data_IF_728276760905
#
_entry.id   IF_728276760905
#
_cell.length_a   1.000
_cell.length_b   1.000
_cell.length_c   1.000
_cell.angle_alpha   90.00
_cell.angle_beta   90.00
_cell.angle_gamma   90.00
#
_symmetry.space_group_name_H-M   'P 1'
#
loop_
_entity.id
_entity.type
_entity.pdbx_description
1 polymer ?
#
# COMPACT_ATOMS: atom_id res chain seq x y z
N UNK A 1 8.15 -32.33 -12.94
CA UNK A 1 8.66 -32.74 -11.83
C UNK A 1 9.96 -34.01 -12.70
N UNK A 2 11.24 -33.14 -12.24
CA UNK A 2 12.82 -34.34 -12.77
C UNK A 2 12.78 -35.68 -11.99
N UNK A 3 12.92 -36.52 -12.74
CA UNK A 3 12.91 -38.12 -12.70
C UNK A 3 14.12 -38.35 -11.51
N UNK A 4 15.27 -37.36 -11.11
CA UNK A 4 15.91 -37.53 -10.35
C UNK A 4 15.56 -36.85 -9.10
N UNK A 5 14.11 -35.77 -8.63
CA UNK A 5 13.38 -35.20 -7.61
C UNK A 5 12.60 -36.11 -6.99
N UNK A 6 12.27 -37.04 -8.50
CA UNK A 6 11.33 -38.19 -7.27
C UNK A 6 12.04 -39.00 -6.97
N UNK A 7 13.41 -39.49 -7.40
CA UNK A 7 13.86 -41.03 -6.82
C UNK A 7 14.47 -40.74 -5.54
N UNK A 8 14.83 -39.20 -4.97
CA UNK A 8 15.19 -38.48 -3.81
C UNK A 8 13.99 -38.27 -2.79
N UNK A 9 12.45 -37.98 -3.59
CA UNK A 9 11.60 -37.66 -2.76
C UNK A 9 10.40 -38.78 -2.32
N UNK A 10 10.81 -39.14 -3.11
CA UNK A 10 9.12 -40.15 -3.22
C UNK A 10 9.58 -41.25 -2.74
N UNK A 11 10.01 -41.60 -1.30
CA UNK A 11 10.50 -42.91 -1.02
C UNK A 11 10.03 -43.69 -0.57
N UNK A 12 9.96 -44.93 0.13
CA UNK A 12 8.99 -45.97 0.13
C UNK A 12 7.60 -45.85 0.98
N UNK A 13 8.30 -45.02 2.29
CA UNK A 13 7.24 -44.56 3.44
C UNK A 13 6.26 -43.51 2.40
N UNK A 14 6.85 -42.23 2.17
CA UNK A 14 5.86 -41.79 1.00
C UNK A 14 5.23 -42.32 -0.12
N UNK A 15 5.50 -43.72 -0.66
CA UNK A 15 4.74 -44.44 -1.64
C UNK A 15 3.87 -44.91 -1.12
N UNK A 16 3.87 -45.56 0.64
CA UNK A 16 2.89 -46.07 0.79
C UNK A 16 2.08 -45.40 1.71
N UNK A 17 2.82 -44.00 2.06
CA UNK A 17 1.27 -43.23 2.03
C UNK A 17 0.39 -42.34 1.11
N UNK A 18 1.23 -42.54 0.01
CA UNK A 18 0.13 -42.13 -1.30
C UNK A 18 -0.70 -43.17 -1.55
N UNK A 19 -0.41 -44.72 -1.24
CA UNK A 19 -1.22 -45.85 -1.03
C UNK A 19 -2.59 -45.67 -0.41
N UNK A 20 -1.78 -45.65 0.89
CA UNK A 20 -3.32 -45.20 2.13
C UNK A 20 -3.92 -44.06 1.44
N UNK A 21 -4.05 -43.27 0.96
CA UNK A 21 -4.34 -41.86 1.19
C UNK A 21 -5.05 -41.74 -0.51
N UNK A 22 -4.63 -42.83 -1.64
CA UNK A 22 -5.51 -42.68 -2.64
C UNK A 22 -4.86 -41.98 -3.66
N UNK A 23 -3.68 -41.12 -3.25
CA UNK A 23 -3.30 -40.54 -3.97
C UNK A 23 -2.25 -40.89 -5.15
N UNK A 24 -1.39 -42.47 -5.28
CA UNK A 24 -0.43 -42.92 -5.61
C UNK A 24 -0.89 -42.62 -6.73
N UNK A 25 -2.11 -42.53 -7.75
CA UNK A 25 -2.14 -43.58 -9.36
C UNK A 25 -1.83 -41.77 -10.19
N UNK A 26 -2.28 -40.89 -8.93
CA UNK A 26 -1.83 -39.09 -9.73
C UNK A 26 -0.32 -39.26 -10.04
N UNK A 27 0.76 -40.10 -8.56
CA UNK A 27 2.07 -39.97 -9.01
C UNK A 27 2.61 -41.07 -9.29
N UNK A 28 1.68 -42.10 -10.09
CA UNK A 28 2.46 -43.25 -10.49
C UNK A 28 3.46 -42.74 -11.68
N UNK A 29 2.77 -42.14 -12.73
CA UNK A 29 3.86 -41.46 -14.02
C UNK A 29 4.82 -40.29 -13.78
N UNK A 30 4.76 -39.60 -12.55
CA UNK A 30 5.69 -38.95 -11.81
C UNK A 30 7.21 -39.38 -11.84
N UNK A 31 7.94 -38.92 -12.89
CA UNK A 31 9.00 -40.15 -12.86
C UNK A 31 9.21 -41.00 -14.10
N UNK A 32 8.31 -41.22 -14.74
CA UNK A 32 8.69 -42.25 -15.90
C UNK A 32 9.20 -41.33 -17.39
N UNK A 33 9.34 -39.95 -17.23
CA UNK A 33 10.26 -39.53 -18.34
C UNK A 33 11.92 -39.21 -18.44
N UNK A 34 12.60 -40.30 -18.88
CA UNK A 34 14.27 -40.62 -18.86
C UNK A 34 14.65 -39.38 -19.54
N UNK A 35 14.44 -38.40 -18.22
CA UNK A 35 15.56 -37.43 -17.90
C UNK A 35 16.82 -38.19 -17.42
N UNK A 36 17.90 -38.98 -17.92
CA UNK A 36 19.14 -39.55 -17.75
C UNK A 36 19.86 -38.61 -17.21
N UNK A 37 19.56 -36.83 -17.34
CA UNK A 37 20.74 -35.94 -16.75
C UNK A 37 20.06 -34.75 -16.20
N UNK A 38 19.91 -34.87 -14.59
CA UNK A 38 19.18 -33.10 -13.98
C UNK A 38 19.63 -31.99 -14.60
N UNK A 39 19.33 -31.74 -15.82
CA UNK A 39 19.59 -30.41 -16.54
C UNK A 39 18.74 -29.30 -15.74
N UNK A 40 19.01 -27.96 -15.38
CA UNK A 40 18.27 -26.81 -15.87
C UNK A 40 18.17 -26.23 -17.21
N UNK A 41 16.53 -26.46 -17.38
CA UNK A 41 15.89 -25.84 -18.98
C UNK A 41 16.27 -23.78 -18.67
N UNK A 42 15.48 -23.62 -19.50
CA UNK A 42 15.52 -22.13 -20.18
C UNK A 42 14.82 -21.40 -18.67
N UNK A 43 13.66 -22.00 -18.33
CA UNK A 43 12.55 -21.52 -17.80
C UNK A 43 13.36 -21.73 -16.15
N UNK A 44 13.83 -23.08 -15.46
CA UNK A 44 14.59 -23.12 -14.07
C UNK A 44 15.84 -21.49 -14.25
N UNK A 45 16.56 -21.72 -15.14
CA UNK A 45 17.83 -20.87 -15.48
C UNK A 45 17.18 -19.14 -15.27
N UNK A 46 16.04 -18.62 -15.91
CA UNK A 46 15.81 -17.76 -15.94
C UNK A 46 14.87 -17.27 -14.85
N UNK A 47 14.58 -18.09 -13.85
CA UNK A 47 13.89 -17.92 -12.59
C UNK A 47 14.93 -17.42 -11.21
N UNK A 48 15.95 -18.74 -12.01
CA UNK A 48 17.05 -18.55 -10.82
C UNK A 48 17.84 -17.74 -10.30
N UNK A 49 18.30 -16.97 -12.01
CA UNK A 49 18.71 -15.35 -12.11
C UNK A 49 17.90 -13.67 -12.08
N UNK A 50 16.61 -14.35 -11.85
CA UNK A 50 15.86 -13.64 -11.42
C UNK A 50 15.60 -13.02 -9.62
N UNK A 51 16.15 -14.51 -8.96
CA UNK A 51 15.94 -14.68 -7.27
C UNK A 51 17.05 -13.63 -7.02
N UNK A 52 16.13 -12.62 -5.79
CA UNK A 52 16.73 -12.13 -5.00
C UNK A 52 16.88 -12.12 -3.29
N UNK A 53 16.17 -13.53 -3.41
CA UNK A 53 16.17 -14.54 -1.97
C UNK A 53 16.03 -15.66 -2.40
N UNK A 54 16.48 -16.39 -1.57
CA UNK A 54 15.90 -18.08 -1.10
C UNK A 54 16.20 -18.17 0.36
N UNK A 55 15.32 -19.50 0.36
CA UNK A 55 15.60 -20.57 2.07
C UNK A 55 16.40 -21.66 1.62
N UNK A 56 17.44 -21.52 2.30
CA UNK A 56 18.46 -22.70 2.18
C UNK A 56 18.09 -23.77 3.54
N UNK A 57 17.75 -25.34 3.22
CA UNK A 57 18.20 -26.16 4.26
C UNK A 57 19.57 -27.15 4.67
N UNK A 58 20.04 -27.45 5.20
CA UNK A 58 21.16 -28.03 5.34
C UNK A 58 20.88 -29.01 6.70
N UNK A 59 21.78 -29.98 7.06
CA UNK A 59 21.71 -31.11 7.61
C UNK A 59 23.32 -31.02 8.51
N UNK A 60 23.14 -31.05 9.91
CA UNK A 60 23.73 -30.76 11.03
C UNK A 60 24.32 -32.50 11.61
N UNK A 61 25.18 -33.23 11.80
CA UNK A 61 25.66 -34.33 12.16
C UNK A 61 25.22 -35.00 13.42
N UNK A 62 23.87 -34.02 14.10
CA UNK A 62 22.80 -34.62 14.98
C UNK A 62 21.52 -35.15 14.25
N UNK A 63 21.70 -34.92 12.93
CA UNK A 63 20.32 -35.08 11.95
C UNK A 63 19.48 -34.15 11.75
N UNK A 64 19.46 -33.08 12.50
CA UNK A 64 18.70 -31.81 12.38
C UNK A 64 18.49 -31.78 11.27
N UNK A 65 17.24 -31.06 10.19
CA UNK A 65 17.28 -29.90 9.39
C UNK A 65 17.77 -28.43 10.21
N UNK A 66 18.88 -27.62 9.57
CA UNK A 66 18.82 -26.57 9.98
C UNK A 66 18.16 -25.36 8.52
N UNK A 67 17.19 -24.62 8.86
CA UNK A 67 16.75 -23.97 7.83
C UNK A 67 17.69 -22.07 7.65
N UNK A 68 17.73 -21.71 6.68
CA UNK A 68 18.31 -20.24 7.03
C UNK A 68 17.78 -19.76 5.47
N UNK A 69 17.63 -18.26 5.58
CA UNK A 69 16.93 -17.30 4.73
C UNK A 69 18.51 -16.65 4.28
N UNK A 70 18.57 -16.79 2.47
CA UNK A 70 19.69 -16.02 2.35
C UNK A 70 19.08 -15.00 1.28
N UNK A 71 19.70 -13.78 1.63
CA UNK A 71 18.77 -12.66 0.45
C UNK A 71 19.78 -12.22 0.06
N UNK A 72 20.11 -11.38 -1.35
CA UNK A 72 20.98 -10.45 -2.25
C UNK A 72 20.09 -9.49 -3.10
N UNK A 73 20.94 -9.15 -3.90
CA UNK A 73 20.13 -8.33 -5.05
C UNK A 73 20.27 -9.37 -5.74
N UNK A 74 18.83 -9.41 -6.94
CA UNK A 74 18.15 -10.06 -7.95
C UNK A 74 19.37 -10.50 -8.85
N UNK A 75 19.65 -12.01 -8.95
CA UNK A 75 20.94 -12.49 -9.11
C UNK A 75 22.12 -13.09 -8.67
N UNK A 76 22.18 -12.94 -7.35
CA UNK A 76 23.20 -13.36 -6.70
C UNK A 76 23.24 -14.70 -6.22
N UNK A 77 21.95 -15.42 -6.63
CA UNK A 77 22.15 -17.32 -7.03
C UNK A 77 22.54 -17.10 -9.10
N UNK A 78 23.52 -17.28 -9.15
CA UNK A 78 24.25 -17.76 -10.49
C UNK A 78 23.77 -19.34 -10.59
N UNK A 79 23.53 -18.91 -12.38
CA UNK A 79 23.42 -20.43 -13.00
C UNK A 79 25.19 -20.50 -13.61
N UNK A 80 25.72 -21.63 -13.43
CA UNK A 80 27.19 -21.49 -13.02
C UNK A 80 27.18 -22.23 -14.62
N UNK A 81 26.22 -23.33 -14.74
CA UNK A 81 26.22 -24.36 -16.56
C UNK A 81 24.65 -24.92 -15.65
N UNK A 82 24.35 -25.92 -16.80
CA UNK A 82 23.17 -26.24 -16.67
C UNK A 82 22.82 -27.57 -15.67
N UNK A 83 23.90 -27.79 -15.15
CA UNK A 83 23.70 -28.82 -13.63
C UNK A 83 24.35 -27.76 -12.41
N UNK A 84 24.93 -27.00 -12.56
CA UNK A 84 25.53 -26.24 -11.39
C UNK A 84 25.12 -24.53 -10.99
N UNK A 85 24.48 -24.70 -9.97
CA UNK A 85 24.46 -22.77 -9.58
C UNK A 85 25.25 -22.92 -8.38
N UNK A 86 25.08 -21.40 -8.16
CA UNK A 86 25.92 -20.96 -7.09
C UNK A 86 25.96 -19.26 -6.96
N UNK A 87 26.41 -18.81 -5.54
CA UNK A 87 26.31 -17.73 -4.73
C UNK A 87 27.41 -17.81 -3.94
N UNK A 88 28.12 -16.16 -4.05
CA UNK A 88 29.15 -15.42 -3.48
C UNK A 88 28.78 -15.36 -1.77
N UNK A 89 28.79 -16.16 -0.83
CA UNK A 89 29.32 -16.40 0.84
C UNK A 89 30.13 -15.15 1.19
N UNK A 90 29.39 -13.82 1.88
CA UNK A 90 29.53 -12.80 2.73
C UNK A 90 29.98 -12.59 3.76
N UNK A 91 30.53 -12.15 4.63
CA UNK A 91 31.21 -12.48 5.84
C UNK A 91 29.83 -11.96 6.69
N UNK A 92 29.58 -12.75 7.90
CA UNK A 92 28.16 -12.00 8.32
C UNK A 92 28.17 -12.61 9.52
N UNK A 93 27.09 -12.65 10.32
CA UNK A 93 27.54 -12.96 12.13
C UNK A 93 28.22 -14.24 12.72
N UNK A 94 28.66 -14.31 11.77
CA UNK A 94 29.84 -16.02 12.09
C UNK A 94 29.21 -17.08 13.14
N UNK A 95 27.96 -16.92 12.87
CA UNK A 95 27.33 -18.39 13.55
C UNK A 95 28.19 -19.59 12.76
N UNK A 96 28.46 -19.86 11.53
CA UNK A 96 28.80 -20.76 10.45
C UNK A 96 28.28 -22.17 10.56
N UNK A 97 26.82 -22.16 10.66
CA UNK A 97 26.02 -23.35 11.19
C UNK A 97 25.84 -24.05 9.58
N UNK A 98 25.56 -23.35 8.88
CA UNK A 98 25.51 -23.93 7.62
C UNK A 98 26.93 -24.32 7.35
N UNK A 99 28.00 -23.45 7.12
CA UNK A 99 28.84 -23.91 6.89
C UNK A 99 30.15 -25.23 7.15
N UNK A 100 29.79 -25.15 8.60
CA UNK A 100 30.16 -26.34 9.70
C UNK A 100 29.11 -27.45 9.19
N UNK A 101 27.72 -27.63 8.61
CA UNK A 101 27.23 -28.73 8.67
C UNK A 101 27.47 -29.36 7.19
N UNK A 102 27.79 -28.32 5.96
CA UNK A 102 28.10 -28.61 4.92
C UNK A 102 29.28 -29.00 4.49
N UNK A 103 30.22 -28.87 5.54
CA UNK A 103 31.75 -29.57 5.63
C UNK A 103 31.78 -30.98 5.72
N UNK A 104 30.38 -31.35 7.33
CA UNK A 104 30.42 -32.72 7.11
C UNK A 104 29.39 -33.84 5.81
N UNK A 105 28.52 -33.19 5.74
CA UNK A 105 27.29 -33.41 4.95
C UNK A 105 26.82 -32.39 3.91
N UNK A 106 27.30 -32.31 2.65
CA UNK A 106 27.30 -31.39 1.24
C UNK A 106 26.10 -31.19 0.69
N UNK A 107 25.11 -32.19 1.67
CA UNK A 107 23.43 -32.41 0.98
C UNK A 107 23.04 -30.36 1.49
N UNK A 108 22.36 -30.54 0.31
CA UNK A 108 21.50 -28.94 0.63
C UNK A 108 20.42 -28.83 -0.19
N UNK A 109 19.08 -28.36 0.32
CA UNK A 109 17.68 -28.15 -0.43
C UNK A 109 17.53 -26.71 -0.37
N UNK A 110 17.03 -26.26 -1.53
CA UNK A 110 17.17 -24.82 -1.49
C UNK A 110 15.24 -24.66 -2.12
N UNK A 111 14.53 -23.37 -1.51
CA UNK A 111 13.35 -23.28 -1.92
C UNK A 111 13.40 -21.74 -2.32
N UNK A 112 13.34 -20.94 -3.87
CA UNK A 112 13.26 -20.40 -4.20
C UNK A 112 11.79 -19.47 -4.61
N UNK A 113 11.44 -18.51 -4.10
CA UNK A 113 10.04 -18.02 -3.90
C UNK A 113 9.59 -16.86 -5.14
N UNK A 114 8.70 -16.54 -5.79
CA UNK A 114 8.28 -16.03 -6.30
C UNK A 114 6.73 -15.87 -6.13
N UNK A 115 6.33 -14.74 -4.96
CA UNK A 115 5.14 -14.66 -4.37
C UNK A 115 4.43 -13.43 -5.34
N UNK A 116 4.67 -13.01 -6.31
CA UNK A 116 3.70 -11.95 -7.06
C UNK A 116 3.27 -12.75 -8.55
N UNK A 117 4.04 -13.72 -8.83
CA UNK A 117 3.92 -14.80 -10.04
C UNK A 117 3.41 -16.15 -9.22
N UNK A 118 3.13 -16.03 -8.17
CA UNK A 118 2.63 -17.53 -6.76
C UNK A 118 3.54 -18.92 -7.46
N UNK A 119 4.91 -18.57 -7.60
CA UNK A 119 5.58 -19.37 -8.16
C UNK A 119 7.18 -20.16 -7.02
N UNK A 120 7.09 -21.49 -7.17
CA UNK A 120 8.67 -22.02 -6.32
C UNK A 120 8.86 -22.30 -7.02
N UNK A 121 10.20 -22.62 -6.93
CA UNK A 121 11.27 -23.76 -7.27
C UNK A 121 12.12 -24.44 -6.03
N UNK A 122 12.19 -25.59 -5.91
CA UNK A 122 12.43 -26.66 -5.01
C UNK A 122 13.85 -26.75 -5.93
N UNK A 123 14.96 -27.23 -5.34
CA UNK A 123 16.35 -27.48 -5.64
C UNK A 123 16.69 -28.51 -4.18
N UNK A 124 17.23 -29.57 -4.96
CA UNK A 124 18.11 -30.77 -3.90
C UNK A 124 19.31 -30.39 -4.74
N UNK A 125 20.98 -30.79 -3.90
CA UNK A 125 21.82 -30.41 -4.60
C UNK A 125 23.10 -31.05 -3.81
N UNK A 126 24.37 -31.11 -4.19
CA UNK A 126 25.30 -30.60 -2.93
C UNK A 126 25.98 -29.55 -3.38
N UNK A 127 26.66 -29.06 -1.97
CA UNK A 127 27.52 -28.49 -1.96
C UNK A 127 29.38 -28.57 -2.17
N UNK A 128 29.64 -27.80 -2.94
CA UNK A 128 31.31 -27.80 -2.49
C UNK A 128 31.50 -26.21 -2.30
N UNK A 129 32.26 -26.39 -1.22
CA UNK A 129 32.84 -24.67 -0.83
C UNK A 129 34.45 -24.48 -1.27
N UNK A 130 34.48 -23.29 -1.86
CA UNK A 130 34.85 -23.05 -2.45
C UNK A 130 35.54 -21.64 -1.74
N UNK A 131 36.63 -21.11 -0.84
CA UNK A 131 37.51 -20.60 -0.51
C UNK A 131 38.09 -19.60 -1.22
N UNK A 132 38.27 -18.44 -0.97
CA UNK A 132 38.95 -17.27 -1.83
C UNK A 132 39.90 -17.59 -2.32
N UNK A 133 40.72 -17.61 -1.04
CA UNK A 133 42.32 -18.18 -1.37
C UNK A 133 42.87 -19.57 -2.28
N UNK A 134 41.92 -20.09 -2.52
CA UNK A 134 41.88 -21.51 -3.27
C UNK A 134 41.37 -21.07 -4.62
N UNK A 135 40.38 -20.55 -4.95
CA UNK A 135 40.05 -19.94 -6.47
C UNK A 135 39.59 -18.73 -6.71
N UNK A 136 40.30 -17.53 -6.44
CA UNK A 136 39.66 -16.22 -6.50
C UNK A 136 38.91 -16.01 -8.14
N UNK A 137 38.94 -16.38 -9.25
CA UNK A 137 38.16 -16.30 -10.17
C UNK A 137 36.98 -16.72 -9.88
N UNK A 138 37.05 -18.23 -9.65
CA UNK A 138 35.55 -18.45 -9.56
C UNK A 138 34.52 -17.66 -8.49
N UNK A 139 35.20 -17.45 -7.45
CA UNK A 139 34.78 -16.41 -6.01
C UNK A 139 34.47 -14.94 -6.76
N UNK A 140 35.12 -14.34 -7.51
CA UNK A 140 34.77 -13.05 -7.79
C UNK A 140 33.63 -13.13 -9.34
N UNK A 141 33.33 -14.56 -10.16
CA UNK A 141 32.21 -14.93 -11.07
C UNK A 141 31.12 -14.82 -10.51
N UNK A 142 31.16 -15.34 -9.09
CA UNK A 142 29.56 -15.24 -8.10
C UNK A 142 29.72 -13.74 -7.33
N UNK A 143 30.62 -13.12 -7.37
CA UNK A 143 30.07 -11.92 -6.75
C UNK A 143 29.34 -10.93 -7.58
N UNK A 144 28.81 -10.25 -7.00
CA UNK A 144 27.44 -8.95 -7.10
C UNK A 144 28.13 -7.81 -7.32
N UNK A 145 28.28 -6.58 -7.95
CA UNK A 145 29.08 -5.27 -8.05
C UNK A 145 28.13 -4.68 -6.72
N UNK A 146 29.32 -3.96 -5.81
CA UNK A 146 28.94 -3.20 -5.01
C UNK A 146 28.45 -3.88 -3.98
N UNK A 147 28.01 -5.40 -3.70
CA UNK A 147 27.46 -5.62 -2.93
C UNK A 147 28.84 -6.83 -2.07
N UNK A 148 29.29 -6.12 -1.11
CA UNK A 148 30.56 -6.87 -0.03
C UNK A 148 31.56 -7.48 -0.88
N UNK A 149 32.64 -7.80 -0.06
CA UNK A 149 33.54 -8.97 -0.26
C UNK A 149 33.34 -10.23 -0.17
N UNK A 150 33.06 -11.22 -1.26
CA UNK A 150 32.70 -12.44 -0.38
C UNK A 150 34.23 -13.05 -0.05
N UNK A 151 34.09 -13.96 0.94
CA UNK A 151 34.46 -14.94 1.58
C UNK A 151 35.04 -16.47 1.32
N UNK A 152 33.88 -16.94 0.19
CA UNK A 152 33.98 -17.56 -0.33
C UNK A 152 32.76 -18.40 -1.31
N UNK A 153 32.91 -19.00 -2.33
CA UNK A 153 31.74 -19.59 -3.31
C UNK A 153 30.99 -20.63 -2.73
N UNK A 154 29.68 -20.83 -2.96
CA UNK A 154 28.60 -22.15 -2.77
C UNK A 154 28.75 -22.56 -4.30
N UNK A 155 29.14 -23.96 -4.40
CA UNK A 155 29.15 -24.09 -5.84
C UNK A 155 28.07 -25.45 -5.58
N UNK A 156 27.07 -25.82 -6.08
CA UNK A 156 25.89 -26.55 -6.05
C UNK A 156 25.57 -27.04 -7.30
N UNK A 157 26.06 -28.54 -7.12
CA UNK A 157 25.70 -29.60 -8.13
C UNK A 157 24.42 -30.03 -7.91
N UNK A 158 23.29 -29.69 -8.79
CA UNK A 158 22.16 -29.71 -8.63
C UNK A 158 21.81 -31.31 -8.75
N UNK A 159 21.04 -32.07 -7.88
CA UNK A 159 20.62 -33.30 -7.65
C UNK A 159 18.69 -33.59 -8.62
N UNK A 160 18.49 -32.82 -8.24
CA UNK A 160 16.81 -32.54 -8.92
C UNK A 160 16.21 -31.40 -8.26
N UNK A 161 15.36 -31.04 -8.89
CA UNK A 161 14.14 -30.11 -8.81
C UNK A 161 13.11 -30.40 -9.29
N UNK A 162 11.91 -29.65 -8.65
CA UNK A 162 10.76 -29.31 -8.81
C UNK A 162 9.96 -28.34 -8.68
N UNK A 163 8.72 -27.81 -9.67
CA UNK A 163 7.60 -26.98 -9.55
C UNK A 163 6.60 -27.69 -8.72
N UNK A 164 6.39 -26.96 -7.52
CA UNK A 164 4.88 -27.48 -6.66
C UNK A 164 3.43 -26.34 -7.07
N UNK A 165 2.63 -27.10 -6.59
CA UNK A 165 1.92 -25.73 -7.36
C UNK A 165 1.40 -24.64 -6.39
N UNK A 166 1.09 -23.96 -7.13
CA UNK A 166 0.50 -22.74 -6.58
C UNK A 166 -0.54 -21.93 -5.70
N UNK A 167 -1.28 -23.01 -5.75
CA UNK A 167 -2.56 -22.89 -5.32
C UNK A 167 -2.94 -21.94 -3.81
N UNK A 168 -2.23 -22.09 -2.82
CA UNK A 168 -1.92 -21.50 -1.39
C UNK A 168 -0.97 -20.76 -1.18
N UNK A 169 -0.32 -20.31 -2.55
CA UNK A 169 1.07 -19.37 -2.25
C UNK A 169 0.08 -17.60 -2.49
N UNK A 170 -0.35 -17.07 -1.18
CA UNK A 170 -0.71 -15.54 -1.07
C UNK A 170 0.78 -14.90 -1.75
N UNK A 171 -0.26 -13.80 -2.62
CA UNK A 171 0.64 -13.08 -3.59
C UNK A 171 1.06 -11.73 -2.82
N UNK A 172 2.60 -11.52 -3.14
CA UNK A 172 2.98 -10.52 -2.64
C UNK A 172 3.69 -9.48 -3.82
N UNK A 173 3.85 -7.99 -3.53
CA UNK A 173 4.89 -7.55 -4.00
C UNK A 173 5.30 -6.81 -3.56
N UNK A 174 6.53 -6.17 -3.38
CA UNK A 174 7.76 -5.20 -3.16
C UNK A 174 6.75 -4.02 -2.99
N UNK A 175 7.84 -3.28 -1.62
CA UNK A 175 7.80 -1.66 -1.78
C UNK A 175 8.22 -1.02 -3.44
N UNK A 176 9.43 -1.53 -3.60
CA UNK A 176 10.34 -1.08 -4.70
C UNK A 176 9.06 -1.12 -6.02
N UNK A 177 8.21 -2.57 -6.34
CA UNK A 177 7.33 -2.39 -7.46
C UNK A 177 6.02 -1.37 -7.34
N UNK A 178 5.84 -1.15 -6.09
CA UNK A 178 4.68 -0.64 -6.10
C UNK A 178 4.85 1.13 -5.93
N UNK A 179 5.71 1.56 -5.46
CA UNK A 179 6.46 3.24 -4.88
C UNK A 179 6.09 3.86 -6.01
N UNK A 180 6.34 3.79 -7.14
CA UNK A 180 6.19 4.42 -8.66
C UNK A 180 4.37 4.54 -9.00
N UNK A 181 4.02 3.92 -8.62
CA UNK A 181 2.00 3.63 -8.44
C UNK A 181 1.84 4.70 -7.88
N UNK A 182 2.18 4.30 -6.44
CA UNK A 182 1.51 5.40 -5.50
C UNK A 182 2.14 6.54 -5.24
N UNK A 183 3.25 6.80 -6.09
CA UNK A 183 4.05 8.66 -6.50
C UNK A 183 2.84 8.97 -7.17
N UNK A 184 2.61 8.57 -8.35
CA UNK A 184 1.54 9.31 -9.03
C UNK A 184 0.51 9.66 -8.69
N UNK A 185 0.13 8.33 -7.68
CA UNK A 185 -1.64 8.65 -6.73
C UNK A 185 -1.39 10.00 -5.91
N UNK A 186 -0.43 9.75 -5.53
CA UNK A 186 -0.21 10.95 -4.44
C UNK A 186 0.11 12.44 -5.17
N UNK A 187 0.29 12.13 -6.25
CA UNK A 187 0.47 14.05 -6.80
C UNK A 187 -0.85 14.28 -7.66
N UNK A 188 -1.54 13.25 -8.42
CA UNK A 188 -2.94 13.47 -8.46
C UNK A 188 -3.73 13.37 -7.43
N UNK A 189 -3.35 13.29 -6.56
CA UNK A 189 -3.90 13.78 -5.06
C UNK A 189 -3.87 15.00 -5.06
N UNK A 190 -2.75 15.76 -5.11
CA UNK A 190 -2.39 16.65 -4.46
C UNK A 190 -3.00 17.94 -5.77
N UNK A 191 -2.70 17.29 -6.98
CA UNK A 191 -3.40 18.07 -8.21
C UNK A 191 -4.99 18.59 -7.88
N UNK A 192 -5.80 17.63 -7.61
CA UNK A 192 -6.95 17.26 -7.41
C UNK A 192 -7.09 18.80 -6.10
N UNK A 193 -6.27 18.28 -5.05
CA UNK A 193 -7.01 19.47 -4.32
C UNK A 193 -6.23 20.72 -3.88
N UNK A 194 -5.25 20.75 -5.32
CA UNK A 194 -4.80 22.37 -5.68
C UNK A 194 -6.24 23.04 -6.73
N UNK A 195 -6.39 21.84 -7.65
CA UNK A 195 -7.44 22.79 -8.59
C UNK A 195 -9.20 22.63 -7.34
N UNK A 196 -9.30 21.95 -6.70
CA UNK A 196 -10.37 21.97 -5.54
C UNK A 196 -10.84 23.56 -4.59
N UNK A 197 -9.42 23.66 -4.45
CA UNK A 197 -9.00 24.76 -3.64
C UNK A 197 -8.90 26.25 -4.56
N UNK A 198 -8.40 26.06 -6.09
CA UNK A 198 -8.67 27.02 -7.03
C UNK A 198 -10.15 27.34 -7.45
N UNK A 199 -11.03 25.98 -7.73
CA UNK A 199 -12.16 26.47 -8.00
C UNK A 199 -12.90 26.99 -6.86
N UNK A 200 -12.44 26.74 -5.45
CA UNK A 200 -13.20 27.21 -4.20
C UNK A 200 -13.55 29.12 -4.62
N UNK A 201 -12.14 29.23 -5.13
CA UNK A 201 -11.93 30.93 -4.45
C UNK A 201 -11.62 31.36 -3.62
N UNK A 202 -10.63 30.45 -2.58
CA UNK A 202 -10.34 31.09 -1.01
C UNK A 202 -11.66 30.85 -0.27
N UNK A 203 -11.93 31.10 0.95
CA UNK A 203 -12.92 31.21 1.84
C UNK A 203 -13.40 32.65 1.26
N UNK A 204 -14.65 32.87 1.03
CA UNK A 204 -15.32 34.23 0.78
C UNK A 204 -15.52 34.37 2.18
N UNK A 205 -15.26 35.45 2.52
CA UNK A 205 -15.61 36.19 3.48
C UNK A 205 -16.70 37.48 3.26
N UNK A 206 -17.57 36.90 4.52
CA UNK A 206 -18.44 38.03 4.80
C UNK A 206 -18.32 38.65 6.14
N UNK A 207 -18.43 39.76 5.66
CA UNK A 207 -17.51 40.87 6.89
C UNK A 207 -18.66 41.62 8.04
N UNK A 208 -19.34 41.26 8.96
CA UNK A 208 -19.66 41.85 9.73
C UNK A 208 -19.15 42.26 11.29
N UNK A 209 -20.09 42.95 12.13
CA UNK A 209 -19.17 43.50 13.56
C UNK A 209 -19.74 42.76 14.67
N UNK A 210 -20.14 41.48 14.62
CA UNK A 210 -20.92 41.28 15.45
C UNK A 210 -19.78 39.91 16.16
N UNK A 211 -20.64 39.61 17.53
CA UNK A 211 -19.33 38.09 18.24
C UNK A 211 -19.48 37.15 17.60
N UNK A 212 -20.32 36.98 16.71
CA UNK A 212 -19.82 34.95 16.25
C UNK A 212 -19.24 35.32 14.87
N UNK A 213 -18.57 34.17 14.64
CA UNK A 213 -18.34 33.68 13.71
C UNK A 213 -17.88 31.97 13.01
N UNK A 214 -18.78 32.27 11.97
CA UNK A 214 -19.02 31.03 11.36
C UNK A 214 -18.47 30.30 10.49
N UNK A 215 -19.15 29.27 9.95
CA UNK A 215 -18.40 28.55 8.52
C UNK A 215 -19.83 27.91 7.76
N UNK A 216 -20.17 28.03 6.58
CA UNK A 216 -20.81 27.31 6.00
C UNK A 216 -20.71 25.34 5.47
N UNK A 217 -21.02 24.68 6.42
CA UNK A 217 -20.32 23.48 6.52
C UNK A 217 -21.22 22.46 4.92
N UNK A 218 -22.50 22.58 5.40
CA UNK A 218 -23.13 22.26 4.20
C UNK A 218 -24.00 23.49 3.26
N UNK A 219 -24.08 22.74 2.15
CA UNK A 219 -25.54 22.97 0.92
C UNK A 219 -26.12 22.42 0.64
N UNK A 220 -27.61 22.82 0.58
CA UNK A 220 -28.44 21.40 -0.34
C UNK A 220 -29.51 22.41 -0.72
N UNK A 221 -30.11 22.23 -1.87
CA UNK A 221 -30.92 22.43 -2.74
C UNK A 221 -32.64 21.89 -2.25
N UNK A 222 -33.12 22.93 -1.96
CA UNK A 222 -34.44 22.53 -1.41
C UNK A 222 -35.70 22.67 -1.95
N UNK A 223 -35.35 23.57 -2.73
CA UNK A 223 -36.56 24.08 -4.13
C UNK A 223 -35.58 24.30 -4.90
N UNK A 224 -36.09 24.25 -6.64
CA UNK A 224 -35.02 25.39 -7.53
C UNK A 224 -35.72 26.57 -7.25
N UNK A 225 -35.93 27.66 -6.18
CA UNK A 225 -35.40 28.91 -5.76
C UNK A 225 -35.32 28.82 -4.24
N UNK A 226 -34.90 28.29 -3.19
CA UNK A 226 -34.60 27.76 -2.24
C UNK A 226 -33.33 27.11 -1.98
N UNK A 227 -32.13 27.63 -1.61
CA UNK A 227 -31.14 26.71 -1.39
C UNK A 227 -30.80 26.67 0.69
N UNK A 228 -30.47 26.36 0.95
CA UNK A 228 -30.38 25.77 2.43
C UNK A 228 -28.90 25.32 3.03
N UNK A 229 -28.22 26.47 4.02
CA UNK A 229 -27.27 26.72 4.81
C UNK A 229 -26.96 26.17 6.02
N UNK A 230 -26.11 25.15 5.89
CA UNK A 230 -25.85 24.71 7.36
C UNK A 230 -24.63 25.72 8.06
N UNK A 231 -24.44 26.24 9.22
CA UNK A 231 -23.65 27.20 9.29
C UNK A 231 -22.72 26.81 11.10
N UNK A 232 -21.65 25.96 11.15
CA UNK A 232 -21.32 26.23 12.39
C UNK A 232 -20.10 27.19 13.27
N UNK A 233 -19.93 27.28 13.91
CA UNK A 233 -18.87 28.11 14.53
C UNK A 233 -17.52 27.60 13.95
N UNK A 234 -16.52 28.79 13.78
CA UNK A 234 -15.30 28.47 12.94
C UNK A 234 -14.70 28.42 14.09
N UNK A 235 -14.60 28.57 15.56
CA UNK A 235 -14.07 27.58 16.96
C UNK A 235 -14.62 26.57 17.26
N UNK A 236 -15.56 26.12 16.14
CA UNK A 236 -16.28 24.60 17.22
C UNK A 236 -16.70 24.75 18.30
N UNK A 237 -16.94 25.68 18.67
CA UNK A 237 -17.63 26.31 20.29
C UNK A 237 -19.60 26.17 19.63
N UNK A 238 -20.36 25.63 20.54
CA UNK A 238 -21.65 25.22 20.59
C UNK A 238 -22.59 26.96 20.19
N UNK A 239 -23.34 26.86 19.43
CA UNK A 239 -24.02 28.33 18.83
C UNK A 239 -25.25 28.29 19.97
N UNK A 240 -25.43 29.77 20.14
CA UNK A 240 -26.68 30.21 21.40
C UNK A 240 -27.95 29.34 21.02
N UNK A 241 -28.37 28.83 22.39
CA UNK A 241 -29.55 28.23 22.37
C UNK A 241 -30.90 28.81 22.66
N UNK A 242 -30.79 29.97 23.03
CA UNK A 242 -31.53 30.48 23.48
C UNK A 242 -32.74 31.26 22.35
N UNK A 243 -32.83 30.40 21.31
CA UNK A 243 -33.50 30.81 20.03
C UNK A 243 -35.00 31.14 20.70
N UNK A 244 -36.17 32.19 19.95
CA UNK A 244 -37.57 32.55 19.94
C UNK A 244 -37.80 32.53 18.90
N UNK A 245 -39.10 32.61 18.41
CA UNK A 245 -39.75 32.47 17.14
C UNK A 245 -39.44 34.11 16.40
N UNK A 246 -38.97 34.05 15.44
CA UNK A 246 -38.09 35.26 14.41
C UNK A 246 -36.45 35.65 15.23
N UNK A 247 -36.11 34.30 15.28
CA UNK A 247 -34.36 34.51 15.55
C UNK A 247 -33.98 34.41 14.15
N UNK A 248 -33.37 35.52 14.08
CA UNK A 248 -32.36 35.92 12.45
C UNK A 248 -30.76 35.69 13.29
N UNK A 249 -30.10 35.77 12.35
CA UNK A 249 -28.64 36.15 11.81
C UNK A 249 -28.56 37.68 11.35
N UNK A 250 -28.17 38.46 12.46
CA UNK A 250 -27.84 39.96 11.30
C UNK A 250 -26.40 40.11 11.70
N UNK A 251 -26.06 40.00 9.97
CA UNK A 251 -24.66 40.83 9.53
C UNK A 251 -24.53 42.30 9.12
N UNK A 252 -23.67 43.36 9.25
CA UNK A 252 -23.38 44.72 9.32
C UNK A 252 -22.32 44.34 7.95
N UNK A 253 -22.97 44.72 6.86
CA UNK A 253 -22.46 44.65 5.31
C UNK A 253 -21.89 45.74 5.45
N UNK A 254 -20.44 45.87 5.11
CA UNK A 254 -20.19 47.19 4.55
C UNK A 254 -20.45 47.58 2.62
N UNK A 255 -21.25 48.94 2.64
CA UNK A 255 -21.26 49.41 0.95
C UNK A 255 -20.16 50.08 0.78
N UNK A 256 -20.32 49.87 -0.50
CA UNK A 256 -19.10 50.71 -1.69
C UNK A 256 -18.97 51.97 -1.28
N UNK A 257 -19.72 53.14 -0.55
CA UNK A 257 -19.82 54.43 -0.24
C UNK A 257 -19.08 53.78 1.16
N UNK A 258 -18.81 53.32 1.87
CA UNK A 258 -18.52 53.04 3.19
C UNK A 258 -19.58 52.62 4.19
N UNK A 259 -20.76 52.74 4.10
CA UNK A 259 -22.04 52.74 4.83
C UNK A 259 -22.01 51.10 5.69
N UNK A 260 -22.49 50.72 6.45
CA UNK A 260 -22.78 49.43 7.11
C UNK A 260 -24.52 49.43 7.02
N UNK A 261 -25.20 48.78 6.40
CA UNK A 261 -26.25 48.39 6.17
C UNK A 261 -26.41 46.30 6.72
N UNK A 262 -27.45 46.68 7.57
CA UNK A 262 -27.89 45.32 8.27
C UNK A 262 -28.49 44.47 7.12
N UNK A 263 -27.86 43.44 6.82
CA UNK A 263 -29.01 41.92 6.34
C UNK A 263 -28.99 40.91 7.18
N UNK A 264 -30.28 40.91 7.09
CA UNK A 264 -31.07 39.73 8.11
C UNK A 264 -31.20 38.26 8.01
N UNK A 265 -31.37 37.02 8.16
CA UNK A 265 -31.15 36.06 7.71
C UNK A 265 -31.64 35.15 8.67
N UNK A 266 -33.19 34.42 8.48
CA UNK A 266 -33.73 34.25 9.31
C UNK A 266 -32.88 32.30 9.62
N UNK A 267 -33.12 32.08 11.14
CA UNK A 267 -32.53 30.97 11.42
C UNK A 267 -33.51 29.87 11.71
N UNK A 268 -33.92 29.06 10.98
CA UNK A 268 -35.02 28.22 10.58
C UNK A 268 -34.53 27.09 11.23
N UNK A 269 -33.60 26.52 11.61
CA UNK A 269 -33.52 25.36 12.85
C UNK A 269 -32.26 25.48 13.78
N UNK A 270 -32.01 24.92 14.39
CA UNK A 270 -30.93 24.37 15.45
C UNK A 270 -30.39 22.91 14.78
N UNK A 271 -29.59 22.47 14.38
CA UNK A 271 -28.81 21.23 13.60
C UNK A 271 -28.50 20.51 14.85
N UNK A 272 -28.40 19.34 15.57
CA UNK A 272 -27.25 18.39 16.28
C UNK A 272 -27.09 19.21 17.73
N UNK A 273 -27.81 19.40 18.87
CA UNK A 273 -27.30 19.66 19.82
C UNK A 273 -27.03 21.28 19.74
N UNK A 274 -27.09 22.08 19.10
CA UNK A 274 -26.62 23.39 18.80
C UNK A 274 -25.25 23.73 18.14
N UNK A 275 -24.89 22.36 17.49
CA UNK A 275 -23.66 22.61 16.45
C UNK A 275 -23.41 23.28 15.54
N UNK A 276 -25.25 22.88 15.00
CA UNK A 276 -25.31 24.21 13.60
C UNK A 276 -26.55 24.93 13.28
N UNK A 277 -26.45 26.35 12.69
CA UNK A 277 -28.01 26.61 12.70
C UNK A 277 -28.21 26.67 11.61
N UNK A 278 -29.25 26.38 11.03
CA UNK A 278 -29.96 26.27 9.33
C UNK A 278 -30.38 27.37 9.23
N UNK A 279 -30.02 28.31 7.91
CA UNK A 279 -30.55 29.10 7.48
C UNK A 279 -31.09 28.76 5.85
N UNK A 280 -32.02 29.69 5.34
CA UNK A 280 -32.63 29.41 3.89
C UNK A 280 -32.50 30.52 3.11
N UNK A 281 -32.09 30.54 2.16
CA UNK A 281 -31.88 31.29 1.04
C UNK A 281 -32.44 31.17 -0.11
N UNK A 282 -33.11 32.42 -1.07
CA UNK A 282 -33.82 32.57 -2.31
C UNK A 282 -32.36 32.54 -3.52
N UNK A 283 -32.57 31.73 -4.23
CA UNK A 283 -31.78 31.62 -5.07
C UNK A 283 -32.53 32.45 -6.31
N UNK A 284 -31.40 33.94 -6.41
CA UNK A 284 -32.11 35.00 -7.37
C UNK A 284 -31.26 34.48 -8.80
N UNK A 285 -31.89 35.12 -9.66
CA UNK A 285 -31.73 35.73 -10.85
C UNK A 285 -31.40 37.01 -11.21
N UNK A 286 -30.72 37.80 -12.25
CA UNK A 286 -29.81 38.95 -12.07
C UNK A 286 -30.54 40.45 -12.13
N UNK A 287 -31.53 40.41 -12.04
CA UNK A 287 -32.30 42.08 -13.13
C UNK A 287 -32.26 43.11 -12.20
N UNK A 288 -32.68 43.23 -10.30
CA UNK A 288 -32.74 44.51 -9.93
C UNK A 288 -32.19 44.68 -8.27
N UNK A 289 -30.84 44.54 -8.69
CA UNK A 289 -30.00 44.07 -7.26
C UNK A 289 -28.63 45.14 -6.97
N UNK A 290 -29.20 46.55 -5.95
CA UNK A 290 -28.08 46.54 -4.82
C UNK A 290 -28.40 46.26 -3.42
N UNK A 291 -26.84 46.18 -3.45
CA UNK A 291 -26.37 45.20 -2.09
C UNK A 291 -26.98 43.52 -2.21
N UNK A 292 -27.82 43.11 -2.82
CA UNK A 292 -28.15 41.74 -3.44
C UNK A 292 -26.82 41.09 -4.08
N UNK A 293 -26.20 41.74 -4.78
CA UNK A 293 -24.83 41.37 -5.35
C UNK A 293 -24.01 40.57 -3.85
N UNK A 294 -23.92 40.53 -2.79
CA UNK A 294 -22.92 40.22 -1.78
C UNK A 294 -24.52 38.78 -1.44
N UNK A 295 -25.13 38.66 -1.66
CA UNK A 295 -25.41 36.92 -2.03
C UNK A 295 -24.82 35.96 -2.88
N UNK A 296 -24.20 36.36 -3.76
CA UNK A 296 -24.28 35.23 -4.90
C UNK A 296 -22.97 33.90 -4.39
N UNK A 297 -23.01 34.34 -3.08
CA UNK A 297 -21.93 33.29 -2.60
C UNK A 297 -21.60 32.53 -1.79
N UNK A 298 -23.17 32.24 -1.06
CA UNK A 298 -22.83 31.20 0.55
C UNK A 298 -22.87 29.99 0.17
N UNK A 299 -21.65 29.73 -0.42
CA UNK A 299 -21.14 28.50 -1.20
C UNK A 299 -20.19 27.80 0.30
N UNK A 300 -19.81 26.42 0.12
CA UNK A 300 -19.36 25.68 1.07
C UNK A 300 -18.46 26.25 1.42
N UNK A 301 -17.76 26.11 2.93
CA UNK A 301 -16.55 26.93 3.12
C UNK A 301 -16.59 28.38 3.44
N UNK A 302 -17.55 29.12 2.85
CA UNK A 302 -17.87 30.44 3.48
C UNK A 302 -17.74 31.08 4.40
N UNK A 303 -17.03 31.94 4.71
CA UNK A 303 -16.68 32.16 6.17
C UNK A 303 -17.53 33.69 6.68
N UNK A 304 -18.51 33.62 7.33
CA UNK A 304 -19.20 34.89 8.24
C UNK A 304 -18.62 35.31 9.34
N UNK A 305 -17.59 36.00 9.28
CA UNK A 305 -16.85 36.99 10.37
C UNK A 305 -17.89 38.05 10.96
N UNK A 306 -18.39 37.79 12.02
CA UNK A 306 -19.28 39.14 12.95
C UNK A 306 -20.61 39.03 12.97
N UNK A 307 -21.15 37.86 12.91
CA UNK A 307 -22.90 37.82 13.34
C UNK A 307 -23.25 38.22 14.13
N UNK A 308 -24.52 38.57 14.52
CA UNK A 308 -25.12 38.27 16.18
C UNK A 308 -26.39 38.00 15.26
N UNK A 309 -27.06 36.83 16.75
CA UNK A 309 -28.59 36.77 16.60
C UNK A 309 -29.38 38.07 17.20
N UNK A 310 -30.32 38.05 16.84
CA UNK A 310 -31.45 38.38 17.15
C UNK A 310 -33.03 38.50 17.00
N UNK A 311 -33.47 38.89 17.91
CA UNK A 311 -35.58 38.46 17.99
C UNK A 311 -36.27 39.62 17.64
N UNK A 312 -35.61 40.23 16.76
CA UNK A 312 -36.81 42.06 17.24
C UNK A 312 -37.40 41.82 15.78
N UNK A 313 -37.70 40.34 14.86
CA UNK A 313 -38.56 40.65 13.96
C UNK A 313 -39.88 40.02 13.58
N UNK A 314 -39.97 40.27 15.51
CA UNK A 314 -41.71 40.27 15.29
C UNK A 314 -42.00 41.61 16.20
N UNK A 315 -42.51 42.58 15.50
CA UNK A 315 -42.94 44.48 15.82
C UNK A 315 -42.99 45.28 14.96
N UNK A 316 -43.65 45.08 13.76
CA UNK A 316 -44.59 45.57 12.80
C UNK A 316 -45.94 45.06 12.66
N UNK A 317 -46.82 45.61 13.78
CA UNK A 317 -48.59 45.52 13.09
C UNK A 317 -49.12 46.16 12.56
N UNK A 318 -49.90 46.42 11.55
CA UNK A 318 -50.69 47.07 11.33
C UNK A 318 -51.53 47.93 12.58
#
# INVERSE_FOLDING_TARGET
MGHAYYDIAFTDSVKSMQEKRGSRRLYAGAGQENLGDVRLGTRETEFIAQADHFFQSTIGETGWPYVQHRGGPPGFLKVIDRYTIGFADLGGNRQYISLGNLSGDGRIALIIMDWSARRRLKIMGRVTLVDAASDRGLVASLAMPGYGVPERAYVIKIAGYDWNCPQHITERITRASVEPELRALRDQVAQLRCAAQQASGGPQIIAGDGPLHLVVRAVRQATPQIRVHELTSIDGLPLPDDLSAGAHLEIALSEENGARVPAHYAITALVGRNEAFEISLRSSEPAEATARQRQAAWGLGTVVRGARVRHDLAGGGP
#
